data_IF_705151166048
#
_entry.id   IF_705151166048
#
_cell.length_a   1.000
_cell.length_b   1.000
_cell.length_c   1.000
_cell.angle_alpha   90.00
_cell.angle_beta   90.00
_cell.angle_gamma   90.00
#
_symmetry.space_group_name_H-M   'P 1'
#
loop_
_entity.id
_entity.type
_entity.pdbx_description
1 polymer ?
#
# COMPACT_ATOMS: atom_id res chain seq x y z
N UNK A 1 -0.52 -16.70 5.76
CA UNK A 1 0.94 -15.89 6.41
C UNK A 1 1.64 -17.46 6.57
N UNK A 2 2.87 -17.24 5.96
CA UNK A 2 3.32 -18.33 5.89
C UNK A 2 5.24 -17.72 6.17
N UNK A 3 5.25 -18.31 7.56
CA UNK A 3 6.90 -18.17 8.40
C UNK A 3 8.01 -18.46 7.04
N UNK A 4 8.78 -17.37 6.48
CA UNK A 4 10.19 -18.51 6.24
C UNK A 4 10.98 -18.32 6.99
N UNK A 5 11.91 -19.43 7.36
CA UNK A 5 13.10 -19.64 8.08
C UNK A 5 14.53 -18.46 7.60
N UNK A 6 14.23 -17.63 6.71
CA UNK A 6 15.81 -17.28 5.91
C UNK A 6 15.96 -15.92 7.22
N UNK A 7 16.58 -16.32 7.94
CA UNK A 7 17.50 -15.14 8.87
C UNK A 7 18.32 -14.78 7.55
N UNK A 8 17.83 -13.38 7.65
CA UNK A 8 18.51 -12.12 6.83
C UNK A 8 19.00 -11.19 7.55
N UNK A 9 18.92 -11.10 9.02
CA UNK A 9 19.32 -10.07 9.70
C UNK A 9 21.15 -10.72 10.07
N UNK A 10 21.96 -9.75 10.27
CA UNK A 10 23.27 -10.38 10.16
C UNK A 10 23.41 -10.13 11.86
N UNK A 11 24.58 -11.39 12.24
CA UNK A 11 24.20 -11.87 13.62
C UNK A 11 25.45 -10.33 14.37
N UNK A 12 26.01 -9.85 13.68
CA UNK A 12 27.43 -8.84 14.22
C UNK A 12 27.50 -7.65 12.90
N UNK A 13 27.64 -6.95 13.36
CA UNK A 13 28.26 -5.39 12.60
C UNK A 13 29.66 -5.52 12.86
N UNK A 14 30.08 -5.64 12.00
CA UNK A 14 31.86 -4.91 12.25
C UNK A 14 32.40 -3.33 12.13
N UNK A 15 31.22 -2.50 11.82
CA UNK A 15 31.24 -1.16 12.46
C UNK A 15 30.00 -0.60 13.54
N UNK A 16 30.28 0.11 14.39
CA UNK A 16 30.00 0.73 15.29
C UNK A 16 29.72 2.36 14.76
N UNK A 17 28.26 2.72 14.23
CA UNK A 17 27.85 4.43 14.34
C UNK A 17 26.71 4.81 14.30
N UNK A 18 26.35 5.72 14.42
CA UNK A 18 24.69 6.02 14.62
C UNK A 18 23.86 5.22 13.65
N UNK A 19 23.97 4.93 12.42
CA UNK A 19 23.07 4.27 11.68
C UNK A 19 22.84 3.04 12.17
N UNK A 20 23.74 2.12 12.66
CA UNK A 20 23.69 0.50 13.22
C UNK A 20 23.38 0.50 14.49
N UNK A 21 23.66 1.79 15.15
CA UNK A 21 22.83 1.67 16.54
C UNK A 21 21.34 1.71 16.10
N UNK A 22 21.22 2.80 15.75
CA UNK A 22 19.21 3.13 14.73
C UNK A 22 18.90 1.11 14.44
N UNK A 23 20.05 1.40 14.16
CA UNK A 23 19.13 -0.55 13.01
C UNK A 23 19.30 -1.68 14.24
N UNK A 24 20.15 -1.60 15.54
CA UNK A 24 19.85 -2.34 16.17
C UNK A 24 18.72 -2.17 17.34
N UNK A 25 18.41 -0.62 17.28
CA UNK A 25 17.25 -0.24 17.94
C UNK A 25 16.11 -1.05 17.08
N UNK A 26 15.72 -0.83 15.49
CA UNK A 26 14.85 -1.28 15.01
C UNK A 26 14.68 -2.73 15.07
N UNK A 27 15.86 -3.39 14.93
CA UNK A 27 16.04 -4.78 15.05
C UNK A 27 15.49 -5.43 16.82
N UNK A 28 15.85 -5.15 17.59
CA UNK A 28 15.36 -5.18 18.87
C UNK A 28 13.46 -4.70 19.12
N UNK A 29 13.15 -3.78 18.24
CA UNK A 29 11.70 -3.33 18.12
C UNK A 29 10.81 -4.22 17.68
N UNK A 30 11.30 -4.94 16.49
CA UNK A 30 10.68 -5.73 15.14
C UNK A 30 11.43 -7.28 15.16
N UNK A 31 10.11 -8.12 15.83
CA UNK A 31 10.67 -9.78 16.03
C UNK A 31 11.26 -10.42 14.74
N UNK A 32 11.93 -11.05 14.57
CA UNK A 32 12.62 -11.81 13.43
C UNK A 32 12.00 -12.77 12.49
N UNK A 33 10.58 -12.28 12.90
CA UNK A 33 9.68 -13.24 12.22
C UNK A 33 9.70 -12.64 10.50
N UNK A 34 10.31 -13.26 9.80
CA UNK A 34 9.99 -13.09 7.88
C UNK A 34 8.50 -13.96 7.82
N UNK A 35 7.45 -13.09 7.86
CA UNK A 35 6.05 -12.91 7.56
C UNK A 35 6.24 -12.87 5.71
N UNK A 36 5.77 -14.25 5.00
CA UNK A 36 5.14 -14.20 3.31
C UNK A 36 3.36 -13.63 3.53
N UNK A 37 2.87 -12.69 3.02
CA UNK A 37 3.90 -11.42 2.43
C UNK A 37 3.97 -10.06 3.26
N UNK A 38 4.63 -9.17 2.87
CA UNK A 38 5.43 -8.50 4.03
C UNK A 38 4.28 -7.24 3.86
N UNK A 39 3.90 -7.41 5.27
CA UNK A 39 2.81 -6.06 5.57
C UNK A 39 3.30 -4.84 5.66
N UNK A 40 4.64 -4.16 5.55
CA UNK A 40 4.41 -3.47 5.15
C UNK A 40 4.99 -2.79 3.68
N UNK A 41 5.17 -3.42 2.69
CA UNK A 41 4.69 -3.12 1.56
C UNK A 41 3.43 -3.16 1.33
N UNK A 42 2.55 -3.73 1.66
CA UNK A 42 1.49 -4.26 1.79
C UNK A 42 0.05 -2.90 1.80
N UNK A 43 0.79 -2.73 3.60
CA UNK A 43 -0.23 -1.08 4.02
C UNK A 43 0.13 0.08 3.27
N UNK A 44 1.38 0.05 2.78
CA UNK A 44 2.26 1.36 2.11
C UNK A 44 1.63 1.11 0.84
N UNK A 45 1.62 0.76 0.20
CA UNK A 45 0.36 0.01 -0.93
C UNK A 45 -0.71 0.68 -0.85
N UNK A 46 -1.28 0.08 0.22
CA UNK A 46 -2.96 0.41 0.27
C UNK A 46 -2.68 2.03 0.37
N UNK A 47 -2.06 2.37 1.68
CA UNK A 47 -2.15 4.00 1.68
C UNK A 47 -2.32 4.44 0.31
N UNK A 48 -0.72 4.26 -0.41
CA UNK A 48 -0.56 5.21 -1.70
C UNK A 48 -2.06 4.89 -2.37
N UNK A 49 -2.58 3.87 -2.68
CA UNK A 49 -3.65 3.71 -3.85
C UNK A 49 -5.14 4.70 -3.01
N UNK A 50 -5.32 4.66 -1.33
CA UNK A 50 -6.39 5.34 -0.86
C UNK A 50 -6.30 6.99 -1.61
N UNK A 51 -4.76 7.45 -1.28
CA UNK A 51 -4.36 8.53 -1.37
C UNK A 51 -4.23 9.05 -2.72
N UNK A 52 -4.24 8.10 -3.65
CA UNK A 52 -4.20 8.22 -5.74
C UNK A 52 -5.21 8.80 -5.89
N UNK A 53 -6.61 7.87 -5.30
CA UNK A 53 -7.98 7.60 -5.94
C UNK A 53 -8.77 8.59 -4.61
N UNK A 54 -8.16 9.44 -4.14
CA UNK A 54 -9.39 10.02 -3.00
C UNK A 54 -9.58 11.48 -4.51
N UNK A 55 -10.74 11.73 -3.68
CA UNK A 55 -11.41 12.72 -4.90
C UNK A 55 -10.77 14.19 -4.36
N UNK A 56 -10.62 14.43 -2.81
CA UNK A 56 -10.31 15.30 -2.27
C UNK A 56 -8.71 15.98 -2.39
N UNK A 57 -8.54 14.71 -2.99
CA UNK A 57 -6.54 14.98 -3.16
C UNK A 57 -6.27 14.89 -4.77
N UNK A 58 -7.45 14.66 -5.42
CA UNK A 58 -7.11 14.44 -6.75
C UNK A 58 -6.51 15.54 -7.56
N UNK A 59 -6.05 16.44 -6.97
CA UNK A 59 -5.67 17.82 -7.78
C UNK A 59 -4.45 18.41 -6.81
N UNK A 60 -4.14 17.44 -6.17
CA UNK A 60 -2.77 17.80 -4.73
C UNK A 60 -1.53 17.32 -5.53
N UNK A 61 -1.12 17.27 -6.68
CA UNK A 61 -0.04 16.50 -7.26
C UNK A 61 1.07 16.53 -6.24
N UNK A 62 1.11 17.92 -5.08
CA UNK A 62 2.30 17.49 -4.39
C UNK A 62 2.47 16.33 -3.15
N UNK A 63 0.93 16.21 -2.44
CA UNK A 63 0.61 15.22 -1.53
C UNK A 63 0.57 13.83 -2.19
N UNK A 64 0.36 13.61 -3.58
CA UNK A 64 -0.02 12.47 -4.64
C UNK A 64 1.80 12.16 -4.53
N UNK A 65 2.70 12.76 -4.87
CA UNK A 65 4.14 12.73 -5.31
C UNK A 65 4.80 12.15 -3.82
N UNK A 66 4.64 12.86 -2.96
CA UNK A 66 5.26 12.47 -1.37
C UNK A 66 4.53 11.46 -0.89
N UNK A 67 3.32 10.84 -1.27
CA UNK A 67 2.63 9.48 -0.96
C UNK A 67 3.45 8.52 -1.46
N UNK A 68 3.89 8.55 -2.67
CA UNK A 68 4.83 8.18 -3.67
C UNK A 68 5.91 7.36 -3.02
N UNK A 69 6.36 8.73 -3.30
CA UNK A 69 8.20 9.05 -2.30
C UNK A 69 7.92 7.76 -1.25
N UNK A 70 7.21 8.35 -0.28
CA UNK A 70 7.36 7.13 1.35
C UNK A 70 6.79 5.94 0.94
N UNK A 71 6.14 5.71 0.27
CA UNK A 71 5.81 4.17 -0.20
C UNK A 71 7.01 3.68 -0.49
N UNK A 72 7.69 4.07 -1.84
CA UNK A 72 9.04 3.57 -2.68
C UNK A 72 9.89 3.45 -0.99
N UNK A 73 9.89 4.34 -0.57
CA UNK A 73 11.17 4.94 0.52
C UNK A 73 10.80 3.29 1.67
N UNK A 74 9.70 3.13 2.02
CA UNK A 74 9.57 1.94 3.07
C UNK A 74 9.83 0.97 2.67
N UNK A 75 8.88 0.53 1.27
CA UNK A 75 9.36 -0.54 0.59
C UNK A 75 11.01 -1.15 0.06
N UNK A 76 11.79 0.26 -0.06
CA UNK A 76 13.05 0.12 -0.14
C UNK A 76 13.97 -0.15 1.01
N UNK A 77 13.70 0.55 2.57
CA UNK A 77 14.08 0.05 3.73
C UNK A 77 14.26 -1.20 4.16
N UNK A 78 12.60 -1.91 3.91
CA UNK A 78 12.18 -2.99 4.21
C UNK A 78 13.08 -4.25 3.80
N UNK A 79 13.56 -3.92 2.28
CA UNK A 79 14.99 -4.43 1.81
C UNK A 79 16.23 -4.31 2.32
N UNK A 80 16.85 -2.88 2.44
CA UNK A 80 17.55 -2.70 2.81
C UNK A 80 18.34 -2.88 4.79
N UNK A 81 17.53 -2.87 5.27
CA UNK A 81 17.24 -2.97 6.85
C UNK A 81 17.20 -5.03 6.66
N UNK A 82 17.41 -5.11 5.35
CA UNK A 82 17.02 -7.11 5.52
C UNK A 82 16.03 -7.70 6.43
N UNK A 83 14.68 -7.32 6.59
CA UNK A 83 13.60 -7.34 7.22
C UNK A 83 12.67 -8.72 6.73
N UNK A 84 12.89 -7.98 5.25
CA UNK A 84 12.29 -8.98 4.36
C UNK A 84 12.87 -9.45 2.86
N UNK A 85 12.27 -10.66 2.37
CA UNK A 85 13.34 -10.83 1.22
C UNK A 85 12.72 -10.60 0.13
N UNK A 86 13.13 -10.62 -1.16
CA UNK A 86 12.19 -9.75 -2.23
C UNK A 86 11.68 -10.85 -2.36
N UNK A 87 11.27 -11.78 -2.38
CA UNK A 87 9.76 -12.68 -2.41
C UNK A 87 8.94 -12.35 -1.80
N UNK A 88 8.79 -11.47 -0.76
CA UNK A 88 8.00 -10.99 0.33
C UNK A 88 7.43 -10.05 0.13
N UNK A 89 8.40 -9.07 -0.63
CA UNK A 89 8.23 -7.62 -0.99
C UNK A 89 7.14 -8.23 -2.40
N UNK A 90 7.61 -8.88 -3.30
CA UNK A 90 6.66 -9.45 -4.90
C UNK A 90 5.83 -9.80 -4.27
N UNK A 91 5.75 -10.61 -3.56
CA UNK A 91 3.91 -11.05 -3.28
C UNK A 91 2.99 -10.25 -2.78
N UNK A 92 3.90 -9.41 -1.96
CA UNK A 92 3.23 -8.11 -1.24
C UNK A 92 2.33 -6.73 -2.48
N UNK A 93 3.54 -6.75 -3.47
CA UNK A 93 2.96 -5.74 -4.17
C UNK A 93 1.85 -6.47 -5.17
N UNK A 94 1.79 -8.09 -5.35
CA UNK A 94 1.14 -8.96 -5.98
C UNK A 94 0.04 -8.41 -5.82
N UNK A 95 -0.30 -8.90 -4.33
CA UNK A 95 -1.54 -8.88 -3.62
C UNK A 95 -2.16 -7.25 -3.44
N UNK A 96 -1.51 -6.47 -3.26
CA UNK A 96 -1.70 -5.08 -3.34
C UNK A 96 -2.79 -4.81 -4.86
N UNK A 97 -1.94 -4.53 -5.08
CA UNK A 97 -2.84 -4.86 -6.61
C UNK A 97 -3.58 -5.62 -6.87
N UNK A 98 -4.07 -6.64 -6.69
CA UNK A 98 -5.26 -7.47 -6.94
C UNK A 98 -5.95 -7.06 -6.08
N UNK A 99 -5.93 -6.42 -4.85
CA UNK A 99 -7.01 -6.06 -3.95
C UNK A 99 -7.30 -4.45 -4.60
N UNK A 100 -6.50 -4.06 -4.60
CA UNK A 100 -6.66 -2.61 -5.15
C UNK A 100 -8.08 -2.76 -6.46
N UNK A 101 -7.55 -3.54 -7.60
CA UNK A 101 -8.32 -3.77 -8.76
C UNK A 101 -9.60 -4.10 -8.02
N UNK A 102 -10.14 -5.31 -7.55
CA UNK A 102 -11.51 -5.53 -6.72
C UNK A 102 -11.77 -4.66 -5.51
N UNK A 103 -11.34 -3.37 -5.20
CA UNK A 103 -12.28 -2.29 -4.70
C UNK A 103 -12.55 -1.39 -5.43
N UNK A 104 -11.30 -1.38 -5.95
CA UNK A 104 -11.37 0.23 -7.18
C UNK A 104 -12.72 -0.06 -8.07
N UNK A 105 -12.25 -1.13 -8.64
CA UNK A 105 -13.18 -1.44 -9.82
C UNK A 105 -14.99 -1.58 -9.69
N UNK A 106 -15.08 -2.79 -8.29
CA UNK A 106 -16.27 -2.54 -8.28
C UNK A 106 -16.74 -1.41 -7.90
N UNK A 107 -16.19 -1.03 -7.34
CA UNK A 107 -16.69 0.93 -6.57
C UNK A 107 -16.92 1.69 -7.87
N UNK A 108 -16.32 1.62 -8.61
CA UNK A 108 -16.46 2.49 -9.63
C UNK A 108 -17.62 1.97 -10.76
N UNK A 109 -17.69 0.30 -10.85
CA UNK A 109 -19.57 0.15 -11.66
C UNK A 109 -20.27 0.68 -10.55
N UNK A 110 -20.32 0.13 -9.37
CA UNK A 110 -21.28 0.51 -8.81
C UNK A 110 -22.13 2.59 -8.76
N UNK A 111 -20.93 3.13 -8.75
CA UNK A 111 -20.98 4.69 -8.64
C UNK A 111 -21.61 4.86 -10.47
N UNK A 112 -21.03 3.94 -11.22
CA UNK A 112 -21.84 4.78 -12.63
C UNK A 112 -23.04 3.90 -12.71
N UNK A 113 -23.66 2.66 -12.23
CA UNK A 113 -24.86 1.85 -12.27
C UNK A 113 -25.82 3.18 -11.38
N UNK A 114 -25.92 3.92 -10.04
CA UNK A 114 -26.20 4.86 -9.72
C UNK A 114 -26.47 6.12 -9.85
N UNK A 115 -25.21 6.62 -10.90
CA UNK A 115 -25.62 7.42 -11.61
C UNK A 115 -26.82 7.38 -13.13
N UNK A 116 -26.71 6.47 -13.61
CA UNK A 116 -27.47 6.35 -14.53
C UNK A 116 -28.63 6.07 -14.20
N UNK A 117 -29.05 5.26 -13.44
CA UNK A 117 -30.59 5.44 -12.37
C UNK A 117 -30.77 6.77 -11.77
N UNK A 118 -30.26 7.72 -11.14
CA UNK A 118 -30.17 8.70 -11.17
C UNK A 118 -30.68 9.55 -12.01
N UNK A 119 -30.15 9.29 -13.39
CA UNK A 119 -30.13 10.49 -14.97
C UNK A 119 -31.56 9.84 -14.94
N UNK A 120 -32.19 8.62 -15.21
CA UNK A 120 -33.10 7.56 -15.32
C UNK A 120 -34.42 8.72 -14.89
N UNK A 121 -33.99 8.83 -13.62
CA UNK A 121 -35.36 9.04 -12.52
C UNK A 121 -35.83 10.64 -12.85
N UNK A 122 -35.04 11.56 -13.15
CA UNK A 122 -34.52 12.61 -13.63
C UNK A 122 -35.49 12.98 -14.59
N UNK A 123 -35.02 12.31 -15.89
CA UNK A 123 -35.83 12.44 -17.32
C UNK A 123 -37.19 12.05 -16.60
N UNK A 124 -37.77 10.86 -15.82
CA UNK A 124 -39.07 10.43 -15.72
C UNK A 124 -39.77 11.68 -15.23
N UNK A 125 -39.80 12.60 -14.18
CA UNK A 125 -39.84 13.35 -13.59
C UNK A 125 -39.49 14.55 -14.42
N UNK A 126 -39.16 14.72 -15.49
CA UNK A 126 -39.16 16.04 -16.76
C UNK A 126 -40.60 15.31 -17.72
N UNK A 127 -40.51 14.41 -17.69
CA UNK A 127 -41.84 13.21 -18.68
C UNK A 127 -43.24 13.79 -18.12
N UNK A 128 -43.06 13.68 -16.47
CA UNK A 128 -44.16 13.56 -15.66
C UNK A 128 -44.98 14.78 -15.56
N UNK A 129 -44.52 15.95 -16.13
CA UNK A 129 -44.39 17.24 -15.77
C UNK A 129 -45.68 18.03 -17.21
N UNK A 130 -45.40 17.24 -18.24
CA UNK A 130 -46.02 17.47 -19.36
C UNK A 130 -47.34 16.77 -19.43
#
# INVERSE_FOLDING_TARGET
VYPNGLELRPDTFTRDNIFIQLTRIIYSMDTPTNVLPSIHVFNSMAVYFAVKNSPCLKKKKIIRGGAFIMTTSIILSTMFLKQHSVVDVLTALILSYLSYDIIYNERTEKIKEGLEELKFRRKRKEFSKF
#
